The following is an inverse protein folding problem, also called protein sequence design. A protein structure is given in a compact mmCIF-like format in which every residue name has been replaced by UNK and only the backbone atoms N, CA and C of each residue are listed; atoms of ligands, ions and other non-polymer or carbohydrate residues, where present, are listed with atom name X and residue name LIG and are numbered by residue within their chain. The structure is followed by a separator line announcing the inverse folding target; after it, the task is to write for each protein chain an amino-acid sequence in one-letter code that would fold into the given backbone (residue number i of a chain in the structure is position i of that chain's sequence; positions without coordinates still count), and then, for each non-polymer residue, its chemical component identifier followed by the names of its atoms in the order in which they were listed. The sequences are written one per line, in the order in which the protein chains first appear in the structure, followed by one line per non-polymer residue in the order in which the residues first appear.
data_IF_803228079792
#
_entry.id   IF_803228079792
#
_cell.length_a   1.000
_cell.length_b   1.000
_cell.length_c   1.000
_cell.angle_alpha   90.00
_cell.angle_beta   90.00
_cell.angle_gamma   90.00
#
_symmetry.space_group_name_H-M   'P 1'
#
loop_
_entity.id
_entity.type
_entity.pdbx_description
1 polymer ?
#
# COMPACT_ATOMS: atom_id res chain seq x y z
N UNK A 1 17.91 6.22 72.41
CA UNK A 1 17.71 5.92 70.93
C UNK A 1 16.21 5.46 70.93
N UNK A 2 15.47 6.39 70.76
CA UNK A 2 13.68 6.09 71.10
C UNK A 2 13.19 5.29 70.29
N UNK A 3 12.24 4.69 71.74
CA UNK A 3 11.16 4.05 71.53
C UNK A 3 10.20 4.37 70.41
N UNK A 4 9.79 5.46 70.70
CA UNK A 4 9.05 6.19 69.39
C UNK A 4 9.34 5.90 67.63
N UNK A 5 10.66 5.71 67.61
CA UNK A 5 11.18 5.59 65.94
C UNK A 5 10.82 3.77 66.13
N UNK A 6 11.29 3.12 66.99
CA UNK A 6 10.62 1.49 66.64
C UNK A 6 9.63 1.51 66.64
N UNK A 7 8.54 1.83 67.20
CA UNK A 7 7.22 1.69 67.20
C UNK A 7 6.43 2.13 65.96
N UNK A 8 6.89 3.70 65.71
CA UNK A 8 7.05 3.93 64.27
C UNK A 8 7.29 2.90 62.79
N UNK A 9 8.44 2.82 63.46
CA UNK A 9 8.97 1.97 61.92
C UNK A 9 8.14 0.53 62.12
N UNK A 10 7.88 0.22 63.01
CA UNK A 10 7.06 -1.43 63.34
C UNK A 10 5.70 -1.02 63.13
N UNK A 11 5.31 -0.33 63.15
CA UNK A 11 3.72 -0.16 62.96
C UNK A 11 3.61 0.51 61.49
N UNK A 12 4.47 1.12 60.21
CA UNK A 12 4.61 1.10 59.39
C UNK A 12 4.94 0.12 58.30
N UNK A 13 5.65 -0.73 58.76
CA UNK A 13 6.01 -2.37 58.28
C UNK A 13 5.18 -3.33 58.16
N UNK A 14 4.35 -3.21 59.78
CA UNK A 14 3.06 -3.85 59.33
C UNK A 14 1.85 -3.74 58.95
N UNK A 15 1.29 -2.28 58.93
CA UNK A 15 0.20 -1.55 58.28
C UNK A 15 -0.12 -1.76 56.83
N UNK A 16 1.16 -1.60 56.03
CA UNK A 16 1.47 -1.77 54.65
C UNK A 16 1.20 -2.77 54.21
N UNK A 17 1.63 -4.27 54.77
CA UNK A 17 1.25 -5.42 54.17
C UNK A 17 -0.35 -5.83 54.96
N UNK A 18 -1.33 -4.73 54.90
CA UNK A 18 -2.76 -5.25 55.16
C UNK A 18 -3.60 -4.53 54.19
N UNK A 19 -4.35 -5.60 53.44
CA UNK A 19 -5.09 -5.05 52.59
C UNK A 19 -5.91 -3.89 52.80
N UNK A 20 -6.00 -2.78 51.83
CA UNK A 20 -6.98 -2.12 52.22
C UNK A 20 -8.55 -2.69 53.07
N UNK A 21 -9.17 -3.21 52.43
CA UNK A 21 -10.46 -4.10 53.17
C UNK A 21 -9.80 -4.19 54.81
N UNK A 22 -8.53 -4.60 55.44
CA UNK A 22 -8.48 -4.95 56.21
C UNK A 22 -8.38 -3.72 57.51
N UNK A 23 -7.11 -2.27 56.30
CA UNK A 23 -7.26 -1.25 57.17
C UNK A 23 -8.64 -0.47 57.47
N UNK A 24 -9.40 -0.65 56.84
CA UNK A 24 -11.01 0.09 57.07
C UNK A 24 -11.10 -1.02 58.38
N UNK A 25 -11.44 -2.52 58.35
CA UNK A 25 -12.10 -3.41 59.52
C UNK A 25 -11.33 -2.94 60.41
N UNK A 26 -9.80 -2.98 60.36
CA UNK A 26 -9.24 -2.94 61.98
C UNK A 26 -9.53 -1.17 62.28
N UNK A 27 -9.77 -0.20 61.91
CA UNK A 27 -9.72 1.27 61.97
C UNK A 27 -11.34 1.40 62.42
N UNK A 28 -12.10 0.32 61.80
CA UNK A 28 -13.85 0.29 62.98
C UNK A 28 -13.46 -0.74 63.97
N UNK A 29 -13.18 -1.94 63.56
CA UNK A 29 -12.72 -2.86 65.10
C UNK A 29 -12.23 -2.07 65.97
N UNK A 30 -11.25 -1.14 66.20
CA UNK A 30 -10.58 -0.45 66.60
C UNK A 30 -11.36 0.39 68.18
N UNK A 31 -12.11 1.37 67.31
CA UNK A 31 -13.11 2.02 67.31
C UNK A 31 -14.35 1.62 68.52
N UNK A 32 -15.14 0.34 67.75
CA UNK A 32 -15.82 -0.78 69.14
C UNK A 32 -15.12 -1.26 70.05
N UNK A 33 -14.18 -1.59 69.77
CA UNK A 33 -13.90 -2.24 71.02
C UNK A 33 -12.87 -1.35 72.09
N UNK A 34 -12.80 0.10 71.95
CA UNK A 34 -12.61 0.90 72.92
C UNK A 34 -13.88 1.83 73.60
N UNK A 35 -14.96 2.13 72.56
CA UNK A 35 -16.40 2.06 72.82
C UNK A 35 -16.51 1.16 73.80
N UNK A 36 -16.99 -0.41 73.76
CA UNK A 36 -16.91 -1.87 74.88
C UNK A 36 -16.14 -1.26 75.97
N UNK A 37 -15.15 -0.93 75.71
CA UNK A 37 -14.31 -1.06 77.35
C UNK A 37 -14.54 0.55 77.73
N UNK A 38 -14.80 1.62 77.57
CA UNK A 38 -15.34 2.88 78.02
C UNK A 38 -16.89 2.31 78.54
N UNK A 39 -17.95 1.51 78.02
CA UNK A 39 -18.70 2.50 78.37
C UNK A 39 -18.84 0.53 79.26
N UNK A 40 -17.94 -0.42 79.71
CA UNK A 40 -17.89 -1.34 80.69
C UNK A 40 -17.48 0.03 81.78
N UNK A 41 -15.84 0.42 81.62
CA UNK A 41 -15.60 1.05 82.63
C UNK A 41 -16.53 2.08 83.32
N UNK A 42 -17.45 2.66 82.48
CA UNK A 42 -18.98 3.60 82.62
C UNK A 42 -19.92 2.71 83.78
N UNK A 43 -20.28 2.19 83.53
CA UNK A 43 -21.32 0.96 84.01
C UNK A 43 -20.07 0.32 85.49
N UNK A 44 -19.32 0.22 85.61
CA UNK A 44 -18.37 -0.30 86.54
C UNK A 44 -18.73 0.52 87.73
N UNK A 45 -18.18 2.22 87.66
CA UNK A 45 -18.24 3.14 88.17
C UNK A 45 -19.77 2.87 88.90
N UNK A 46 -21.32 2.37 89.24
CA UNK A 46 -22.36 2.51 89.71
C UNK A 46 -21.95 1.74 90.77
N UNK A 47 -21.34 0.97 90.99
CA UNK A 47 -20.70 0.05 92.18
C UNK A 47 -19.47 0.34 93.31
N UNK A 48 -18.79 1.74 92.33
CA UNK A 48 -17.56 2.25 93.44
C UNK A 48 -17.80 3.34 93.71
N UNK A 49 -18.43 4.21 94.10
CA UNK A 49 -18.34 5.59 94.36
C UNK A 49 -16.89 5.97 95.53
N UNK A 50 -16.51 7.07 94.01
CA UNK A 50 -15.39 8.02 94.78
C UNK A 50 -14.29 8.93 93.95
N UNK A 51 -14.46 8.60 92.66
CA UNK A 51 -13.49 9.25 91.74
C UNK A 51 -13.37 10.14 90.31
N UNK A 52 -14.65 9.59 90.01
CA UNK A 52 -15.16 10.49 88.72
C UNK A 52 -16.56 11.08 88.63
N UNK A 53 -17.29 11.88 88.76
CA UNK A 53 -18.21 12.08 88.35
C UNK A 53 -19.32 11.49 86.52
N UNK A 54 -20.25 10.82 86.86
CA UNK A 54 -20.69 9.97 86.01
C UNK A 54 -20.98 10.93 84.96
N UNK A 55 -21.23 12.55 84.91
CA UNK A 55 -21.36 13.16 83.63
C UNK A 55 -20.25 13.52 83.47
N UNK A 56 -18.87 13.57 83.79
CA UNK A 56 -17.92 13.81 83.25
C UNK A 56 -17.05 12.67 82.68
N UNK A 57 -17.68 11.38 82.77
CA UNK A 57 -17.30 10.14 81.87
C UNK A 57 -17.98 10.16 80.96
N UNK A 58 -19.10 10.71 80.50
CA UNK A 58 -20.42 10.64 79.92
C UNK A 58 -19.66 11.82 78.61
N UNK A 59 -19.04 12.86 78.97
CA UNK A 59 -18.57 13.74 78.03
C UNK A 59 -16.88 13.16 77.24
N UNK A 60 -16.14 12.84 78.62
CA UNK A 60 -14.93 12.57 78.28
C UNK A 60 -15.04 10.73 77.25
N UNK A 61 -16.04 10.09 77.01
CA UNK A 61 -16.63 9.40 75.94
C UNK A 61 -16.94 10.16 74.90
N UNK A 62 -17.87 11.22 74.97
CA UNK A 62 -18.21 11.64 73.64
C UNK A 62 -17.00 12.31 72.89
N UNK A 63 -15.87 13.49 73.49
CA UNK A 63 -14.69 13.84 73.14
C UNK A 63 -13.90 12.56 72.59
N UNK A 64 -13.45 11.20 73.30
CA UNK A 64 -12.85 10.43 72.61
C UNK A 64 -13.67 9.98 71.31
N UNK A 65 -15.14 10.01 71.35
CA UNK A 65 -15.28 9.14 69.98
C UNK A 65 -14.92 10.14 68.91
N UNK A 66 -15.40 11.87 69.00
CA UNK A 66 -15.05 12.65 68.09
C UNK A 66 -13.63 12.58 67.59
N UNK A 67 -12.73 12.82 68.55
CA UNK A 67 -10.99 12.63 68.59
C UNK A 67 -10.65 11.29 67.45
N UNK A 68 -11.01 10.38 67.61
CA UNK A 68 -10.84 9.17 67.14
C UNK A 68 -11.92 9.11 65.61
N UNK A 69 -12.55 9.56 65.67
CA UNK A 69 -13.37 9.57 64.27
C UNK A 69 -12.74 10.72 63.20
N UNK A 70 -11.85 11.53 63.59
CA UNK A 70 -11.36 12.65 63.28
C UNK A 70 -10.18 12.25 62.68
N UNK A 71 -9.40 11.01 63.45
CA UNK A 71 -7.78 10.46 63.28
C UNK A 71 -8.21 9.22 62.29
N UNK A 72 -9.32 8.85 62.28
CA UNK A 72 -9.39 7.26 61.43
C UNK A 72 -10.21 8.34 59.86
N UNK A 73 -10.89 9.53 59.50
CA UNK A 73 -11.02 10.20 58.73
C UNK A 73 -9.68 10.49 58.39
N UNK A 74 -8.85 10.95 58.52
CA UNK A 74 -7.71 11.45 58.15
C UNK A 74 -6.70 10.54 57.80
N UNK A 75 -6.81 8.82 58.32
CA UNK A 75 -6.15 8.12 58.45
C UNK A 75 -6.75 7.47 56.67
N UNK A 76 -8.16 7.21 56.49
CA UNK A 76 -8.40 6.59 55.18
C UNK A 76 -8.22 8.00 53.84
N UNK A 77 -8.54 9.42 54.59
CA UNK A 77 -8.22 10.24 52.93
C UNK A 77 -6.35 10.03 52.68
N UNK A 78 -5.60 9.93 53.53
CA UNK A 78 -4.00 9.71 53.05
C UNK A 78 -3.87 8.64 52.73
N UNK A 79 -3.99 7.29 53.18
CA UNK A 79 -3.86 5.83 52.61
C UNK A 79 -5.03 5.71 51.65
N UNK A 80 -6.36 6.07 51.18
CA UNK A 80 -6.54 5.60 49.83
C UNK A 80 -7.17 6.48 49.13
N UNK A 81 -7.94 7.81 49.79
CA UNK A 81 -8.71 8.97 48.72
C UNK A 81 -7.45 9.79 48.01
N UNK A 82 -6.43 10.04 48.71
CA UNK A 82 -5.31 10.43 47.67
C UNK A 82 -4.32 10.06 46.77
N UNK A 83 -4.11 8.59 46.98
CA UNK A 83 -3.80 7.70 46.00
C UNK A 83 -4.57 7.77 44.60
N UNK A 84 -6.45 7.66 45.25
CA UNK A 84 -6.94 7.87 43.93
C UNK A 84 -7.35 8.81 43.58
N UNK A 85 -7.10 10.11 43.82
CA UNK A 85 -7.16 10.95 43.36
C UNK A 85 -6.17 11.53 42.40
N UNK A 86 -4.77 10.75 42.90
CA UNK A 86 -4.02 10.67 41.85
C UNK A 86 -3.76 9.81 40.27
N UNK A 87 -4.85 8.76 40.79
CA UNK A 87 -4.90 8.06 39.41
C UNK A 87 -6.13 8.68 38.98
N UNK A 88 -7.18 9.48 39.08
CA UNK A 88 -8.41 9.85 38.19
C UNK A 88 -7.43 11.24 37.83
N UNK A 89 -6.44 11.86 38.48
CA UNK A 89 -5.74 12.92 37.69
C UNK A 89 -4.81 12.49 36.70
N UNK A 90 -4.12 11.44 36.27
CA UNK A 90 -3.40 10.65 35.77
C UNK A 90 -4.68 9.96 34.29
N UNK A 91 -5.06 9.24 34.66
CA UNK A 91 -6.09 8.90 33.65
C UNK A 91 -7.00 10.05 33.21
N UNK A 92 -7.54 10.70 33.40
CA UNK A 92 -7.88 12.29 32.75
C UNK A 92 -6.75 12.86 31.44
N UNK A 93 -5.33 12.98 32.09
CA UNK A 93 -4.25 13.38 31.38
C UNK A 93 -3.69 11.99 29.96
N UNK A 94 -4.02 10.92 30.57
CA UNK A 94 -4.18 10.36 29.32
C UNK A 94 -5.26 9.95 28.66
N UNK A 95 -6.24 10.28 28.88
CA UNK A 95 -7.43 10.23 27.99
C UNK A 95 -7.30 11.39 26.97
N UNK A 96 -7.05 12.88 27.36
CA UNK A 96 -5.96 13.99 26.58
C UNK A 96 -5.24 13.70 25.61
N UNK A 97 -4.50 12.63 25.75
CA UNK A 97 -3.21 12.30 25.19
C UNK A 97 -1.88 11.94 25.75
N UNK A 98 -2.15 12.84 26.85
CA UNK A 98 -0.62 12.60 27.56
C UNK A 98 -0.02 11.46 28.37
N UNK A 99 0.69 10.31 27.92
CA UNK A 99 1.12 9.74 28.04
C UNK A 99 2.28 9.73 29.09
N UNK A 100 2.86 10.67 28.89
CA UNK A 100 4.26 11.15 29.95
C UNK A 100 3.57 10.91 31.73
N UNK A 101 2.56 10.70 32.24
CA UNK A 101 1.93 10.89 33.24
C UNK A 101 2.56 9.75 34.05
N UNK A 102 2.63 9.50 35.43
CA UNK A 102 3.53 8.46 36.54
C UNK A 102 3.05 8.56 37.49
N UNK A 103 1.81 7.22 37.73
CA UNK A 103 1.14 7.26 38.97
C UNK A 103 2.20 6.67 39.94
N UNK A 104 2.86 7.41 40.93
CA UNK A 104 3.40 6.92 42.19
C UNK A 104 3.24 6.27 43.32
N UNK A 105 2.31 5.47 43.75
CA UNK A 105 1.81 4.81 44.66
C UNK A 105 3.04 3.49 45.31
N UNK A 106 3.80 3.83 46.32
CA UNK A 106 4.20 2.58 46.81
C UNK A 106 3.97 1.93 48.16
N UNK A 107 2.67 1.90 47.55
CA UNK A 107 2.02 0.52 48.98
C UNK A 107 2.36 -0.80 48.08
N UNK A 108 1.80 -1.65 49.20
CA UNK A 108 2.08 -3.45 48.96
C UNK A 108 0.58 -3.93 48.58
N UNK A 109 -0.09 -2.82 48.81
CA UNK A 109 -2.08 -3.52 48.83
C UNK A 109 -2.74 -3.10 47.49
N UNK A 110 -3.60 -3.40 47.34
CA UNK A 110 -4.82 -3.81 46.36
C UNK A 110 -4.23 -2.13 45.53
N UNK A 111 -3.93 -0.96 45.58
CA UNK A 111 -3.33 0.34 45.24
C UNK A 111 -2.15 0.06 44.74
N UNK A 112 -1.31 -0.29 45.12
CA UNK A 112 -0.25 -1.07 44.48
C UNK A 112 -0.10 -1.83 43.49
N UNK A 113 -0.88 -2.54 43.40
CA UNK A 113 -1.07 -3.39 42.01
C UNK A 113 -1.80 -2.73 41.33
N UNK A 114 -2.80 -1.62 41.52
CA UNK A 114 -3.56 -0.89 40.82
C UNK A 114 -2.40 0.05 39.73
N UNK A 115 -1.44 0.27 40.52
CA UNK A 115 -0.31 1.14 40.04
C UNK A 115 0.51 0.81 39.09
N UNK A 116 0.50 -0.74 39.61
CA UNK A 116 1.92 -2.12 38.51
C UNK A 116 1.11 -1.76 37.35
N UNK A 117 -0.45 -2.38 37.19
CA UNK A 117 -1.21 -2.24 36.05
C UNK A 117 -1.31 -1.70 35.62
N UNK A 118 -1.77 0.08 36.13
CA UNK A 118 -1.98 1.41 35.34
C UNK A 118 -0.49 1.72 34.24
N UNK A 119 0.58 1.54 35.05
CA UNK A 119 2.08 1.79 34.68
C UNK A 119 1.90 0.50 33.25
N UNK A 120 1.86 -0.33 33.65
CA UNK A 120 1.36 -1.06 32.28
C UNK A 120 0.44 -0.78 31.01
N UNK A 121 -0.43 -0.32 31.34
CA UNK A 121 -1.29 0.24 30.72
C UNK A 121 -0.88 1.42 29.64
N UNK A 122 -0.69 2.30 30.26
CA UNK A 122 0.49 3.55 29.30
C UNK A 122 1.48 3.50 28.85
N UNK A 123 2.29 2.19 29.42
CA UNK A 123 3.64 1.48 28.48
C UNK A 123 2.94 1.10 27.43
N UNK A 124 2.16 -0.07 27.19
CA UNK A 124 1.33 -0.33 26.20
C UNK A 124 0.69 1.12 25.22
N UNK A 125 -0.10 1.78 25.42
CA UNK A 125 -0.78 3.08 24.73
C UNK A 125 0.79 3.57 24.08
N UNK A 126 1.21 4.40 25.02
CA UNK A 126 2.71 4.85 24.64
C UNK A 126 3.78 4.12 23.47
N UNK A 127 3.64 2.94 23.23
CA UNK A 127 4.17 1.84 22.49
C UNK A 127 2.88 1.81 21.27
N UNK A 128 1.86 2.15 21.47
CA UNK A 128 1.29 1.79 20.01
C UNK A 128 1.19 2.83 19.61
N UNK A 129 1.13 4.49 20.59
CA UNK A 129 1.37 5.39 19.49
C UNK A 129 2.59 5.62 18.85
N UNK A 130 3.71 5.38 19.33
CA UNK A 130 4.82 5.08 18.53
C UNK A 130 5.08 4.38 17.70
N UNK A 131 4.49 3.24 17.45
CA UNK A 131 4.28 2.38 16.52
C UNK A 131 3.42 3.04 15.16
N UNK A 132 2.32 3.62 15.83
CA UNK A 132 1.37 4.34 14.63
C UNK A 132 2.18 5.28 14.16
N UNK A 133 2.47 6.29 14.64
CA UNK A 133 3.65 7.07 13.94
C UNK A 133 4.40 6.86 12.88
N UNK A 134 5.18 6.37 13.32
CA UNK A 134 6.07 5.09 12.78
C UNK A 134 5.32 4.85 11.36
N UNK A 135 4.15 3.71 11.35
CA UNK A 135 3.59 3.26 10.12
C UNK A 135 3.12 4.65 9.25
N UNK A 136 2.09 5.60 10.09
CA UNK A 136 2.28 6.88 9.04
C UNK A 136 3.61 7.66 8.63
N UNK A 137 4.45 7.62 9.35
CA UNK A 137 5.59 8.06 8.66
C UNK A 137 6.08 7.41 7.30
N UNK A 138 5.92 6.08 7.30
CA UNK A 138 6.19 5.11 5.95
C UNK A 138 4.98 5.37 5.34
N UNK A 139 4.24 5.76 6.03
CA UNK A 139 3.02 5.42 4.85
C UNK A 139 2.91 7.22 4.01
N UNK A 140 3.63 8.51 4.72
CA UNK A 140 3.85 9.41 3.89
C UNK A 140 5.17 9.24 2.85
N UNK A 141 6.40 8.83 3.30
CA UNK A 141 7.21 8.39 2.51
C UNK A 141 7.15 7.58 1.27
N UNK A 142 6.15 6.23 1.14
CA UNK A 142 6.00 5.78 0.26
C UNK A 142 4.99 6.11 -0.62
N UNK A 143 4.10 7.45 0.13
CA UNK A 143 3.02 8.35 -0.79
C UNK A 143 4.18 9.29 -1.64
N UNK A 144 4.79 9.95 -1.17
CA UNK A 144 5.69 10.85 -2.19
C UNK A 144 6.19 10.05 -3.25
N UNK A 145 7.16 8.23 -2.91
CA UNK A 145 7.09 8.25 -3.80
C UNK A 145 6.62 7.60 -4.79
N UNK A 146 5.71 7.44 -4.94
CA UNK A 146 4.32 6.95 -5.59
C UNK A 146 3.50 7.84 -6.43
N UNK A 147 3.62 9.06 -5.55
CA UNK A 147 3.82 10.42 -6.61
C UNK A 147 5.14 10.67 -7.70
N UNK A 148 6.34 10.94 -6.87
CA UNK A 148 7.35 10.89 -8.22
C UNK A 148 7.36 9.56 -9.45
N UNK A 149 7.04 8.21 -8.90
CA UNK A 149 6.85 7.38 -10.03
C UNK A 149 5.79 7.60 -10.81
N UNK A 150 4.64 8.45 -10.26
CA UNK A 150 3.31 8.38 -11.45
C UNK A 150 3.37 9.55 -11.89
N UNK A 151 4.35 10.69 -11.76
CA UNK A 151 5.36 11.62 -12.69
C UNK A 151 6.06 11.12 -13.80
N UNK A 152 6.80 10.17 -13.68
CA UNK A 152 7.34 9.33 -14.53
C UNK A 152 6.79 8.45 -15.49
N UNK A 153 5.38 7.77 -15.10
CA UNK A 153 4.65 6.71 -15.70
C UNK A 153 3.91 8.21 -16.68
N UNK A 154 3.47 8.92 -16.31
CA UNK A 154 2.89 9.96 -17.13
C UNK A 154 3.77 10.64 -17.76
N UNK A 155 4.95 10.64 -17.93
CA UNK A 155 5.98 11.53 -18.62
C UNK A 155 5.71 10.33 -20.11
N UNK A 156 6.34 9.08 -19.96
CA UNK A 156 7.01 7.97 -20.28
C UNK A 156 4.97 7.58 -21.13
N UNK A 157 3.86 7.71 -20.73
CA UNK A 157 3.24 7.87 -21.39
C UNK A 157 2.35 8.74 -22.58
N UNK A 158 3.32 9.77 -22.01
CA UNK A 158 3.12 10.94 -23.20
C UNK A 158 4.33 10.50 -24.27
N UNK A 159 5.22 9.87 -24.10
CA UNK A 159 6.06 9.62 -24.62
C UNK A 159 5.57 8.26 -25.68
N UNK A 160 4.68 7.76 -25.28
CA UNK A 160 4.51 6.32 -25.94
C UNK A 160 3.13 6.80 -27.03
N UNK A 161 2.73 8.20 -26.47
CA UNK A 161 1.40 8.80 -27.20
C UNK A 161 2.09 9.48 -28.77
N UNK A 162 3.17 10.25 -28.32
CA UNK A 162 4.37 10.66 -29.45
C UNK A 162 4.36 9.67 -30.92
N UNK A 163 5.13 8.68 -29.95
CA UNK A 163 5.34 7.47 -30.92
C UNK A 163 4.29 6.98 -31.75
N UNK A 164 2.81 6.50 -31.02
CA UNK A 164 2.16 5.99 -31.40
C UNK A 164 1.59 7.01 -32.60
N UNK A 165 1.55 8.45 -32.82
CA UNK A 165 1.07 8.99 -33.86
C UNK A 165 1.68 9.48 -34.62
N UNK A 166 3.41 9.24 -34.08
CA UNK A 166 4.16 9.20 -35.71
C UNK A 166 4.14 7.66 -36.32
N UNK A 167 4.25 6.44 -35.53
CA UNK A 167 3.68 5.25 -36.42
C UNK A 167 2.78 5.59 -37.41
N UNK A 168 1.21 6.01 -36.62
CA UNK A 168 0.39 6.22 -37.72
C UNK A 168 0.58 6.96 -39.12
N UNK A 169 1.52 8.09 -38.96
CA UNK A 169 1.79 8.85 -40.19
C UNK A 169 2.50 8.21 -40.74
N UNK A 170 3.74 7.40 -40.07
CA UNK A 170 3.91 6.26 -41.21
C UNK A 170 3.50 5.30 -41.82
N UNK A 171 2.30 4.76 -41.07
CA UNK A 171 1.49 4.27 -42.09
C UNK A 171 0.71 4.72 -43.12
N UNK A 172 0.66 5.84 -42.54
CA UNK A 172 -0.20 6.86 -43.77
C UNK A 172 0.44 6.55 -45.08
N UNK A 173 1.81 7.04 -44.84
CA UNK A 173 2.96 7.40 -45.96
C UNK A 173 2.94 6.10 -46.60
N UNK A 174 3.41 4.90 -46.17
CA UNK A 174 3.34 3.46 -46.25
C UNK A 174 2.11 3.34 -47.29
N UNK A 175 1.10 3.27 -46.84
CA UNK A 175 -0.06 3.25 -47.61
C UNK A 175 -0.37 4.01 -48.87
N UNK A 176 0.27 5.15 -48.74
CA UNK A 176 0.31 5.94 -50.31
C UNK A 176 1.47 5.36 -51.15
N UNK A 177 2.87 4.94 -50.81
CA UNK A 177 4.00 4.15 -51.33
C UNK A 177 3.36 2.76 -52.09
N UNK A 178 2.52 1.98 -51.58
CA UNK A 178 2.18 0.81 -52.00
C UNK A 178 1.37 0.94 -53.19
N UNK A 179 0.14 2.15 -52.98
CA UNK A 179 -0.44 2.46 -53.87
C UNK A 179 -0.25 3.12 -55.64
N UNK A 180 1.24 3.38 -54.78
CA UNK A 180 2.07 4.03 -56.23
C UNK A 180 2.98 2.74 -56.84
N UNK A 181 3.67 1.43 -56.18
CA UNK A 181 3.92 0.40 -56.30
C UNK A 181 2.67 -0.30 -57.07
N UNK A 182 1.37 -0.35 -56.58
CA UNK A 182 0.65 -0.96 -57.07
C UNK A 182 0.20 -0.42 -59.07
N UNK A 183 0.05 1.00 -59.01
CA UNK A 183 -0.12 1.22 -59.70
C UNK A 183 1.18 0.99 -61.04
N UNK A 184 2.28 1.13 -60.53
CA UNK A 184 3.58 0.82 -61.45
C UNK A 184 3.55 -0.84 -61.86
N UNK A 185 3.08 -1.61 -61.01
CA UNK A 185 3.23 -3.16 -61.38
C UNK A 185 1.95 -2.93 -62.28
N UNK A 186 0.79 -2.08 -62.67
CA UNK A 186 -0.32 -2.37 -63.24
C UNK A 186 0.08 -1.90 -64.96
N UNK A 187 1.49 -0.90 -64.86
CA UNK A 187 1.85 -0.20 -66.08
C UNK A 187 2.48 -1.58 -66.57
N UNK A 188 3.85 -2.28 -65.72
CA UNK A 188 4.21 -2.99 -65.83
C UNK A 188 3.62 -4.24 -66.75
N UNK A 189 2.66 -4.69 -66.00
CA UNK A 189 1.57 -6.12 -66.73
C UNK A 189 0.65 -5.29 -68.25
N UNK A 190 0.30 -4.34 -68.19
CA UNK A 190 0.20 -3.72 -69.80
C UNK A 190 1.22 -3.66 -70.45
N UNK A 191 2.59 -3.10 -70.74
CA UNK A 191 3.73 -3.63 -70.96
C UNK A 191 3.73 -4.81 -70.89
N UNK A 192 3.90 -5.89 -70.47
CA UNK A 192 4.10 -6.92 -71.07
C UNK A 192 3.48 -7.72 -71.66
N UNK A 193 2.02 -7.09 -71.44
CA UNK A 193 1.26 -8.19 -72.60
C UNK A 193 1.64 -7.45 -74.08
N UNK A 194 2.07 -5.90 -74.14
CA UNK A 194 1.73 -5.48 -75.26
C UNK A 194 2.79 -5.84 -75.89
N UNK A 195 4.37 -6.27 -75.43
CA UNK A 195 5.50 -7.13 -75.70
C UNK A 195 4.65 -8.68 -75.96
N UNK A 196 4.36 -9.27 -75.46
CA UNK A 196 3.96 -10.40 -75.91
C UNK A 196 2.52 -10.27 -77.48
N UNK A 197 2.19 -9.57 -77.16
CA UNK A 197 0.72 -9.11 -78.69
C UNK A 197 2.01 -8.75 -79.75
N UNK A 198 3.03 -7.99 -79.67
CA UNK A 198 4.21 -7.52 -80.46
C UNK A 198 4.86 -9.05 -81.20
N UNK A 199 5.63 -8.89 -80.31
CA UNK A 199 6.07 -10.59 -80.11
C UNK A 199 5.51 -11.53 -81.20
N UNK A 200 3.65 -11.60 -81.02
CA UNK A 200 3.25 -12.63 -81.68
C UNK A 200 3.19 -12.25 -82.97
N UNK A 201 2.70 -10.85 -82.82
CA UNK A 201 2.99 -9.78 -84.69
C UNK A 201 3.87 -10.15 -85.49
N UNK A 202 4.73 -10.34 -84.71
CA UNK A 202 6.07 -9.99 -85.18
C UNK A 202 6.44 -11.82 -85.98
N UNK A 203 6.34 -12.47 -85.08
CA UNK A 203 6.40 -14.19 -85.27
C UNK A 203 5.60 -14.76 -86.29
N UNK A 204 4.18 -14.28 -86.58
CA UNK A 204 3.46 -14.30 -87.96
C UNK A 204 4.08 -13.63 -89.16
N UNK A 205 4.08 -12.61 -88.75
CA UNK A 205 5.38 -11.53 -90.18
C UNK A 205 6.07 -12.07 -90.77
N UNK A 206 7.24 -13.10 -89.39
CA UNK A 206 8.22 -14.21 -90.04
C UNK A 206 7.89 -14.80 -90.72
N UNK A 207 6.42 -15.34 -90.01
CA UNK A 207 5.93 -16.81 -91.27
C UNK A 207 5.70 -16.64 -92.39
N UNK A 208 4.96 -15.44 -92.67
CA UNK A 208 4.55 -15.03 -94.07
C UNK A 208 5.25 -14.46 -94.88
N UNK A 209 6.53 -14.08 -94.34
CA UNK A 209 7.68 -13.95 -94.94
C UNK A 209 8.44 -14.89 -95.67
N UNK A 210 8.41 -15.91 -94.27
CA UNK A 210 8.79 -17.44 -94.83
C UNK A 210 8.32 -18.12 -96.34
N UNK A 211 7.11 -18.14 -96.06
CA UNK A 211 6.23 -19.11 -97.32
C UNK A 211 5.98 -17.93 -98.33
N UNK A 212 6.12 -16.38 -98.54
CA UNK A 212 6.52 -15.79 -99.67
C UNK A 212 7.62 -15.77 -100.10
N UNK A 213 9.24 -16.15 -99.17
CA UNK A 213 10.22 -16.06 -99.67
C UNK A 213 10.13 -17.80 -100.46
N UNK A 214 9.85 -19.05 -100.21
CA UNK A 214 9.32 -20.16 -100.59
C UNK A 214 9.01 -19.98 -102.07
N UNK A 215 7.54 -20.03 -101.87
CA UNK A 215 6.79 -19.28 -103.42
C UNK A 215 7.89 -18.31 -104.37
N UNK A 216 8.47 -17.38 -103.83
CA UNK A 216 9.38 -17.09 -104.99
C UNK A 216 10.90 -17.88 -105.39
N UNK A 217 11.02 -18.75 -104.48
CA UNK A 217 11.94 -19.84 -104.98
C UNK A 217 11.33 -20.87 -105.83
N UNK A 218 10.03 -21.38 -105.65
CA UNK A 218 9.90 -22.00 -106.69
C UNK A 218 9.41 -21.01 -108.14
N UNK A 219 9.04 -20.18 -108.15
CA UNK A 219 8.68 -19.20 -109.14
C UNK A 219 10.32 -19.02 -110.30
N UNK A 220 11.07 -18.81 -109.09
CA UNK A 220 12.73 -18.65 -109.42
C UNK A 220 12.95 -19.93 -110.05
N UNK A 221 12.77 -21.11 -110.08
CA UNK A 221 12.84 -22.54 -110.55
C UNK A 221 12.07 -22.72 -112.18
N UNK A 222 10.83 -22.44 -112.12
CA UNK A 222 10.00 -22.14 -113.26
C UNK A 222 10.49 -21.39 -114.18
N UNK A 223 11.07 -20.27 -113.75
CA UNK A 223 12.02 -19.26 -114.74
C UNK A 223 13.20 -19.55 -115.31
N UNK A 224 13.87 -20.38 -114.50
CA UNK A 224 14.80 -21.03 -114.68
C UNK A 224 14.74 -22.27 -115.78
N UNK A 225 13.62 -22.79 -115.33
CA UNK A 225 13.15 -24.30 -116.60
C UNK A 225 12.78 -23.18 -117.69
N UNK A 226 12.36 -22.20 -117.89
CA UNK A 226 11.70 -21.37 -119.09
C UNK A 226 13.15 -20.63 -119.63
N UNK A 227 14.10 -20.23 -118.72
CA UNK A 227 15.30 -20.10 -119.59
C UNK A 227 16.09 -20.85 -120.33
N UNK A 228 16.32 -21.90 -119.51
CA UNK A 228 17.22 -23.06 -120.45
C UNK A 228 15.66 -23.51 -121.81
N UNK A 229 14.84 -23.53 -121.70
CA UNK A 229 13.74 -23.86 -123.17
C UNK A 229 13.88 -22.69 -124.17
N UNK A 230 14.00 -21.61 -123.79
CA UNK A 230 14.41 -20.42 -124.59
C UNK A 230 16.12 -20.80 -125.23
N UNK A 231 16.94 -20.88 -124.75
CA UNK A 231 18.06 -21.05 -124.80
C UNK A 231 18.05 -22.49 -125.98
N UNK A 232 17.38 -23.59 -125.40
CA UNK A 232 17.20 -24.53 -126.69
C UNK A 232 16.56 -24.20 -127.92
N UNK A 233 15.67 -23.09 -127.87
CA UNK A 233 15.02 -22.85 -129.37
C UNK A 233 15.86 -22.02 -129.76
N UNK A 234 16.61 -21.13 -129.44
CA UNK A 234 17.63 -20.24 -129.95
C UNK A 234 18.47 -20.92 -130.21
N UNK A 235 19.19 -22.40 -129.77
CA UNK A 235 20.04 -22.69 -130.00
C UNK A 235 19.62 -23.55 -131.31
N UNK A 236 18.43 -23.96 -131.29
CA UNK A 236 17.98 -24.55 -132.77
C UNK A 236 17.57 -23.87 -133.83
N UNK A 237 17.02 -22.74 -133.23
CA UNK A 237 16.55 -21.52 -134.75
C UNK A 237 18.47 -20.62 -135.07
N UNK A 238 19.34 -21.15 -134.33
CA UNK A 238 20.55 -21.11 -135.04
C UNK A 238 21.23 -21.84 -135.84
N UNK A 239 21.06 -23.42 -135.44
CA UNK A 239 21.13 -24.09 -136.28
C UNK A 239 20.52 -24.52 -137.38
N UNK A 240 19.33 -23.97 -137.84
CA UNK A 240 18.66 -23.60 -139.33
C UNK A 240 18.99 -23.02 -140.03
N UNK A 241 19.35 -21.63 -139.41
CA UNK A 241 19.73 -20.81 -140.09
C UNK A 241 21.41 -20.84 -140.56
N UNK A 242 22.32 -21.91 -139.75
CA UNK A 242 23.43 -22.63 -140.44
C UNK A 242 23.14 -23.14 -142.19
N UNK A 243 21.84 -23.87 -141.91
CA UNK A 243 21.43 -24.66 -142.81
C UNK A 243 21.05 -24.21 -144.11
N UNK A 244 21.24 -23.19 -143.93
CA UNK A 244 20.22 -21.94 -145.12
C UNK A 244 21.41 -21.64 -145.80
#
# INVERSE_FOLDING_TARGET
MNIIKIIDGANEQTIDKFNISSKIIYSFVVVDVLMLIMGFVGLYEENVSGFIDPKLAIMLCIIFIIFSSILMCMGLTRSIMKPLNEFINAADKIAEGDLTVEVNVSSKDELGKLAEYFKRMTLNLRTLTGKVQNVSSKVAITAQELSGSSEEMKTSTDQISNTTQHIASGISSQASKISEVSRAMKEISQSVQQVATSSQKAAQGATDASTTASQVGKMSDDVTLKMAEIQSTVDNSATVIRQL
#
